data_IF_250511493586
#
_entry.id   IF_250511493586
#
_cell.length_a   1.000
_cell.length_b   1.000
_cell.length_c   1.000
_cell.angle_alpha   90.00
_cell.angle_beta   90.00
_cell.angle_gamma   90.00
#
_symmetry.space_group_name_H-M   'P 1'
#
loop_
_entity.id
_entity.type
_entity.pdbx_description
1 polymer ?
#
# COMPACT_ATOMS: atom_id res chain seq x y z
N UNK A 1 16.05 11.72 -14.77
CA UNK A 1 14.90 11.47 -14.79
C UNK A 1 14.66 10.38 -14.24
N UNK A 2 13.46 10.65 -13.15
CA UNK A 2 12.66 9.19 -12.44
C UNK A 2 11.61 8.93 -13.39
N UNK A 3 11.68 7.72 -13.39
CA UNK A 3 10.56 6.18 -13.88
C UNK A 3 9.80 6.37 -12.95
N UNK A 4 8.62 6.13 -13.31
CA UNK A 4 7.29 5.43 -12.12
C UNK A 4 6.84 4.36 -13.08
N UNK A 5 6.66 3.23 -12.27
CA UNK A 5 5.68 2.20 -12.38
C UNK A 5 4.74 2.19 -11.38
N UNK A 6 3.62 2.37 -11.67
CA UNK A 6 2.61 1.83 -10.82
C UNK A 6 2.03 0.24 -10.60
N UNK A 7 1.82 0.17 -9.66
CA UNK A 7 0.82 -1.06 -8.96
C UNK A 7 1.91 -2.75 -9.48
N UNK A 8 3.32 -2.32 -9.06
CA UNK A 8 4.07 -3.50 -9.26
C UNK A 8 3.81 -4.86 -8.76
N UNK A 9 3.62 -5.97 -9.48
CA UNK A 9 3.45 -6.80 -8.59
C UNK A 9 4.07 -7.55 -6.84
N UNK A 10 3.67 -7.87 -5.95
CA UNK A 10 4.13 -8.29 -4.78
C UNK A 10 5.38 -8.92 -4.98
N UNK A 11 5.47 -10.01 -5.88
CA UNK A 11 7.17 -10.79 -5.78
C UNK A 11 8.19 -9.68 -6.85
N UNK A 12 7.79 -8.80 -7.17
CA UNK A 12 8.70 -7.58 -7.73
C UNK A 12 9.01 -6.94 -6.60
N UNK A 13 8.35 -6.64 -5.33
CA UNK A 13 8.79 -5.67 -4.62
C UNK A 13 9.51 -6.37 -3.05
N UNK A 14 8.54 -7.41 -2.96
CA UNK A 14 9.46 -8.05 -1.63
C UNK A 14 9.79 -9.39 -1.90
N UNK A 15 11.25 -9.95 -1.06
CA UNK A 15 11.73 -10.99 -1.01
C UNK A 15 10.96 -12.50 -0.56
N UNK A 16 10.01 -12.17 0.18
CA UNK A 16 9.36 -13.92 0.59
C UNK A 16 7.72 -12.71 0.48
N UNK A 17 6.81 -14.10 0.99
CA UNK A 17 5.10 -13.55 0.97
C UNK A 17 4.94 -13.45 2.37
N UNK A 18 5.81 -12.76 3.20
CA UNK A 18 5.20 -12.55 4.99
C UNK A 18 4.89 -11.85 5.45
N UNK A 19 4.70 -10.55 4.35
CA UNK A 19 4.06 -9.62 4.51
C UNK A 19 2.77 -9.74 3.07
N UNK A 20 2.23 -10.71 2.56
CA UNK A 20 1.20 -10.78 1.78
C UNK A 20 -0.27 -10.27 2.57
N UNK A 21 -0.76 -9.87 2.33
CA UNK A 21 -2.36 -9.05 2.80
C UNK A 21 -1.87 -8.15 3.63
N UNK A 22 -0.39 -7.42 4.03
CA UNK A 22 -0.08 -6.61 5.24
C UNK A 22 0.60 -5.00 4.47
N UNK A 23 1.05 -5.29 3.00
CA UNK A 23 1.19 -4.44 2.17
C UNK A 23 0.96 -4.10 1.22
N UNK A 24 0.16 -3.41 0.55
CA UNK A 24 0.20 -3.07 -0.81
C UNK A 24 1.24 -2.47 -1.63
N UNK A 25 2.15 -2.99 -2.74
CA UNK A 25 2.89 -1.96 -3.32
C UNK A 25 2.21 -1.06 -4.16
N UNK A 26 2.65 0.00 -4.20
CA UNK A 26 1.80 1.44 -4.94
C UNK A 26 2.42 1.75 -5.99
N UNK A 27 3.75 1.74 -5.65
CA UNK A 27 4.56 1.98 -6.92
C UNK A 27 6.19 2.01 -6.92
N UNK A 28 6.42 1.82 -7.84
CA UNK A 28 7.85 1.88 -8.17
C UNK A 28 8.73 2.94 -8.36
N UNK A 29 9.75 3.45 -8.23
CA UNK A 29 10.39 5.10 -8.77
C UNK A 29 11.74 3.88 -9.65
N UNK A 30 12.12 4.17 -9.83
CA UNK A 30 13.54 3.66 -11.01
C UNK A 30 14.24 4.96 -11.37
N UNK A 31 15.54 5.03 -9.92
CA UNK A 31 16.41 6.12 -9.94
C UNK A 31 17.06 6.64 -11.28
N UNK A 32 18.14 7.62 -10.97
CA UNK A 32 18.58 7.83 -12.11
C UNK A 32 20.19 6.62 -12.63
N UNK A 33 20.39 6.58 -11.39
CA UNK A 33 20.90 4.75 -11.18
C UNK A 33 20.85 3.81 -11.24
N UNK A 34 19.46 3.99 -11.88
CA UNK A 34 18.93 2.57 -12.55
C UNK A 34 18.26 1.67 -10.75
N UNK A 35 18.39 2.60 -9.59
CA UNK A 35 17.63 1.32 -8.36
C UNK A 35 16.46 1.35 -8.36
N UNK A 36 15.87 0.46 -7.81
CA UNK A 36 14.06 0.55 -8.39
C UNK A 36 14.04 0.58 -6.26
N UNK A 37 13.06 1.59 -6.14
CA UNK A 37 12.60 1.76 -5.03
C UNK A 37 11.15 2.01 -4.91
N UNK A 38 10.21 1.05 -3.71
CA UNK A 38 9.36 0.84 -3.76
C UNK A 38 8.06 1.74 -3.02
N UNK A 39 7.15 2.43 -3.11
CA UNK A 39 6.21 2.62 -2.05
C UNK A 39 5.40 1.41 -1.67
N UNK A 40 5.88 1.20 -0.30
CA UNK A 40 3.88 0.34 -0.23
C UNK A 40 2.92 0.73 0.78
N UNK A 41 2.17 0.57 1.15
CA UNK A 41 1.38 1.04 2.36
C UNK A 41 0.58 -0.17 3.28
N UNK A 42 0.24 -0.12 3.97
CA UNK A 42 -0.32 -0.99 5.19
C UNK A 42 -1.42 -0.42 5.66
N UNK A 43 -2.65 0.17 4.81
CA UNK A 43 -3.81 1.26 4.84
C UNK A 43 -4.09 -0.76 4.93
N UNK A 44 -5.81 -0.19 5.91
CA UNK A 44 -6.56 -1.24 6.46
C UNK A 44 -5.83 -2.59 7.71
N UNK A 45 -4.82 -1.98 7.85
CA UNK A 45 -4.51 -2.82 8.75
C UNK A 45 -4.43 -0.77 10.03
N UNK A 46 -4.65 -1.60 11.68
CA UNK A 46 -4.28 -0.73 12.06
C UNK A 46 -3.30 -0.81 13.17
N UNK A 47 -2.38 -0.16 13.39
CA UNK A 47 -1.02 -0.15 14.27
C UNK A 47 -1.47 -0.49 15.72
N UNK A 48 -0.64 -1.64 16.35
CA UNK A 48 0.04 -1.76 18.11
C UNK A 48 0.86 -0.81 18.23
N UNK A 49 0.51 0.41 18.71
CA UNK A 49 1.37 1.88 19.55
C UNK A 49 1.80 0.90 20.26
N UNK A 50 1.75 -0.10 21.14
CA UNK A 50 2.12 -0.85 22.27
C UNK A 50 3.91 -1.22 21.76
N UNK A 51 3.52 -1.80 20.54
CA UNK A 51 4.59 -2.99 20.28
C UNK A 51 5.66 -1.90 18.82
N UNK A 52 6.54 -1.60 19.61
CA UNK A 52 7.44 -0.65 18.57
C UNK A 52 9.14 -1.74 18.83
N UNK A 53 9.38 -1.95 17.38
CA UNK A 53 11.00 -2.02 17.08
C UNK A 53 11.61 -0.59 16.08
N UNK A 54 13.37 -1.05 16.27
CA UNK A 54 13.95 0.07 15.36
C UNK A 54 13.98 -0.38 14.22
N UNK A 55 13.04 -1.34 13.68
CA UNK A 55 12.82 -1.33 12.07
C UNK A 55 11.75 -0.74 11.74
N UNK A 56 10.54 -0.90 12.63
CA UNK A 56 9.20 -0.56 12.50
C UNK A 56 8.38 -0.17 13.89
N UNK A 57 7.18 1.01 13.66
CA UNK A 57 6.32 1.20 14.25
C UNK A 57 5.32 2.01 13.86
N UNK A 58 4.30 3.09 14.64
CA UNK A 58 3.45 3.80 13.93
C UNK A 58 3.82 4.41 12.98
N UNK A 59 4.97 5.04 13.10
CA UNK A 59 6.08 6.30 12.25
C UNK A 59 6.25 5.61 11.11
N UNK A 60 6.84 4.66 11.20
CA UNK A 60 8.16 4.29 9.90
C UNK A 60 8.08 2.95 10.06
N UNK A 61 8.30 2.68 8.73
CA UNK A 61 8.79 0.89 8.26
C UNK A 61 10.23 1.05 7.75
N UNK A 62 11.25 0.69 7.85
CA UNK A 62 12.46 0.18 7.14
C UNK A 62 12.03 -1.49 6.59
N UNK A 63 12.67 -1.48 5.36
CA UNK A 63 13.34 -2.44 4.87
C UNK A 63 14.63 -2.38 4.55
N UNK A 64 15.35 -3.42 4.38
CA UNK A 64 16.48 -3.36 3.40
C UNK A 64 16.62 -3.97 2.67
N UNK A 65 17.03 -3.40 1.06
CA UNK A 65 16.87 -4.26 0.04
C UNK A 65 18.28 -5.26 -0.30
N UNK A 66 17.76 -6.66 -0.85
CA UNK A 66 18.53 -7.43 -1.30
C UNK A 66 18.15 -7.92 -2.43
N UNK A 67 18.76 -8.27 -4.00
CA UNK A 67 18.85 -8.08 -4.81
C UNK A 67 17.99 -7.78 -5.67
N UNK A 68 17.50 -6.47 -5.42
CA UNK A 68 16.78 -5.42 -5.55
C UNK A 68 14.92 -5.63 -5.27
N UNK A 69 14.79 -6.28 -4.15
CA UNK A 69 13.91 -6.79 -3.35
C UNK A 69 14.04 -6.57 -1.85
N UNK A 70 12.98 -5.72 -1.48
CA UNK A 70 12.56 -5.97 0.13
C UNK A 70 12.77 -6.59 1.14
N UNK A 71 13.29 -6.31 2.24
CA UNK A 71 13.56 -7.73 2.66
C UNK A 71 12.97 -7.15 4.21
N UNK A 72 11.94 -7.62 5.22
CA UNK A 72 11.34 -7.14 6.29
C UNK A 72 11.88 -7.58 7.11
N UNK A 73 12.53 -6.83 8.18
CA UNK A 73 13.05 -7.28 9.94
C UNK A 73 12.73 -6.59 10.93
N UNK A 74 11.17 -6.31 10.71
CA UNK A 74 10.57 -5.49 11.93
C UNK A 74 9.86 -6.93 12.22
N UNK A 75 8.90 -6.07 13.36
CA UNK A 75 7.74 -7.05 14.27
C UNK A 75 6.57 -6.86 13.66
N UNK A 76 6.14 -8.22 12.86
CA UNK A 76 4.68 -8.31 12.07
C UNK A 76 3.69 -8.04 13.23
N UNK A 77 3.90 -7.84 14.07
CA UNK A 77 2.48 -7.89 15.77
C UNK A 77 2.61 -6.33 15.75
N UNK A 78 3.13 -5.67 15.04
CA UNK A 78 3.19 -4.00 15.80
C UNK A 78 1.74 -3.64 13.97
N UNK A 79 1.37 -4.98 13.32
CA UNK A 79 0.41 -4.70 12.27
C UNK A 79 -1.02 -5.13 12.91
N UNK A 80 -2.19 -4.69 13.51
CA UNK A 80 -3.24 -5.38 14.19
C UNK A 80 -4.27 -6.30 13.93
N UNK A 81 -3.85 -7.52 14.05
CA UNK A 81 -4.82 -8.92 13.50
C UNK A 81 -4.12 -9.41 12.16
N UNK A 82 -2.59 -9.18 11.96
CA UNK A 82 -1.86 -9.63 11.51
C UNK A 82 -1.74 -11.31 11.04
N UNK A 83 -1.95 -11.85 11.82
CA UNK A 83 -2.37 -13.54 11.90
C UNK A 83 -3.60 -13.76 10.94
N UNK A 84 -4.94 -12.90 11.47
CA UNK A 84 -6.02 -13.07 11.17
C UNK A 84 -5.64 -12.68 9.10
N UNK A 85 -5.06 -11.65 8.88
CA UNK A 85 -5.19 -11.26 7.49
C UNK A 85 -4.41 -12.32 6.91
N UNK A 86 -3.42 -13.29 7.79
CA UNK A 86 -2.89 -14.49 6.40
C UNK A 86 -4.24 -15.16 6.28
N UNK A 87 -5.08 -15.75 7.17
CA UNK A 87 -6.07 -16.26 6.53
C UNK A 87 -7.22 -15.79 5.77
N UNK A 88 -7.08 -14.72 5.84
CA UNK A 88 -8.53 -13.66 5.21
C UNK A 88 -8.03 -13.38 3.65
N UNK A 89 -6.75 -12.97 3.59
CA UNK A 89 -5.61 -12.67 2.05
C UNK A 89 -6.00 -13.72 1.61
N UNK A 90 -5.63 -14.65 1.44
CA UNK A 90 -5.92 -15.82 0.02
C UNK A 90 -7.25 -16.18 -0.25
N UNK A 91 -8.23 -15.27 0.80
CA UNK A 91 -9.47 -15.66 0.07
C UNK A 91 -10.38 -14.64 -0.49
N UNK A 92 -9.85 -13.29 -0.41
CA UNK A 92 -10.08 -12.32 -0.80
C UNK A 92 -9.49 -12.23 -2.16
N UNK A 93 -7.75 -12.60 -2.45
CA UNK A 93 -7.34 -12.50 -3.75
C UNK A 93 -7.62 -13.23 -4.10
N UNK A 94 -8.10 -14.63 -4.03
CA UNK A 94 -8.82 -15.52 -5.13
C UNK A 94 -9.79 -15.08 -5.49
N UNK A 95 -10.87 -14.66 -4.85
CA UNK A 95 -12.07 -14.00 -4.72
C UNK A 95 -11.60 -12.65 -6.05
N UNK A 96 -11.13 -12.29 -5.78
CA UNK A 96 -11.26 -10.55 -6.84
C UNK A 96 -9.89 -11.14 -8.19
N UNK A 97 -9.08 -12.45 -8.00
CA UNK A 97 -8.72 -12.66 -9.32
C UNK A 97 -9.95 -13.88 -10.03
N UNK A 98 -10.68 -14.00 -9.82
CA UNK A 98 -11.87 -14.95 -10.53
C UNK A 98 -12.66 -13.91 -10.96
N UNK A 99 -13.29 -12.64 -10.38
CA UNK A 99 -14.06 -11.77 -10.12
C UNK A 99 -14.17 -10.79 -10.35
N UNK A 100 -12.96 -9.87 -10.07
CA UNK A 100 -12.30 -8.58 -9.88
C UNK A 100 -12.75 -8.06 -11.30
N UNK A 101 -12.59 -8.50 -12.49
CA UNK A 101 -13.14 -7.54 -13.86
C UNK A 101 -14.78 -7.74 -14.01
N UNK A 102 -15.17 -8.80 -13.51
CA UNK A 102 -16.71 -8.81 -12.95
C UNK A 102 -17.39 -7.25 -12.46
N UNK A 103 -16.53 -7.11 -11.01
CA UNK A 103 -16.65 -6.32 -10.24
C UNK A 103 -16.61 -4.61 -10.75
N UNK A 104 -15.65 -4.52 -11.82
CA UNK A 104 -15.43 -3.43 -12.50
C UNK A 104 -16.37 -2.82 -13.41
N UNK A 105 -16.71 -3.78 -14.09
CA UNK A 105 -17.72 -4.00 -15.26
C UNK A 105 -18.99 -3.43 -14.41
N UNK A 106 -19.66 -4.84 -13.70
CA UNK A 106 -20.86 -4.26 -13.07
C UNK A 106 -20.73 -2.99 -11.85
N UNK A 107 -19.71 -2.54 -11.79
CA UNK A 107 -19.49 -1.44 -10.65
C UNK A 107 -19.93 -1.54 -9.27
N UNK A 108 -19.88 -2.91 -8.82
CA UNK A 108 -19.73 -3.38 -7.57
C UNK A 108 -19.66 -2.53 -6.63
N UNK A 109 -20.46 -1.99 -6.14
CA UNK A 109 -20.44 -1.02 -5.01
C UNK A 109 -19.70 -1.98 -3.23
N UNK A 110 -18.73 -1.24 -2.76
CA UNK A 110 -17.50 -1.73 -1.40
C UNK A 110 -18.86 -2.62 -0.44
N UNK A 111 -19.72 -1.86 0.00
CA UNK A 111 -20.87 -2.38 0.43
C UNK A 111 -21.08 -4.17 -0.04
N UNK A 112 -22.10 -4.01 -1.36
CA UNK A 112 -22.26 -5.40 -1.40
C UNK A 112 -21.12 -6.07 -1.84
N UNK A 113 -19.45 -5.63 -1.40
CA UNK A 113 -18.69 -6.42 -2.09
C UNK A 113 -18.09 -6.72 -0.61
N UNK A 114 -18.17 -6.31 0.46
CA UNK A 114 -18.09 -6.58 1.26
C UNK A 114 -19.20 -7.71 2.28
N UNK A 115 -20.03 -7.14 2.19
CA UNK A 115 -21.74 -8.31 2.39
C UNK A 115 -21.84 -9.91 1.96
N UNK A 116 -20.97 -9.75 0.24
CA UNK A 116 -20.31 -11.30 -0.02
C UNK A 116 -19.29 -11.64 0.56
N UNK A 117 -17.93 -10.94 0.54
CA UNK A 117 -17.02 -11.45 1.58
C UNK A 117 -17.51 -12.00 2.58
N UNK A 118 -18.05 -11.54 3.83
CA UNK A 118 -18.16 -11.58 5.16
C UNK A 118 -18.97 -13.22 4.69
N UNK A 119 -19.43 -13.50 3.48
CA UNK A 119 -20.82 -14.58 3.73
C UNK A 119 -19.45 -15.83 3.81
N UNK A 120 -18.28 -15.34 2.99
CA UNK A 120 -17.28 -16.50 2.70
C UNK A 120 -16.19 -16.35 4.03
N UNK A 121 -16.22 -15.82 4.59
CA UNK A 121 -15.11 -15.70 5.89
C UNK A 121 -15.86 -16.00 7.22
N UNK A 122 -17.36 -16.94 7.49
CA UNK A 122 -18.07 -16.93 8.30
C UNK A 122 -17.46 -17.88 9.01
N UNK A 123 -17.00 -18.64 8.69
CA UNK A 123 -16.17 -19.83 9.58
C UNK A 123 -14.87 -19.68 10.05
N UNK A 124 -14.24 -18.37 9.93
CA UNK A 124 -13.06 -17.79 10.58
C UNK A 124 -13.19 -17.07 11.97
N UNK A 125 -12.55 -17.31 13.03
CA UNK A 125 -12.18 -16.49 14.32
C UNK A 125 -11.29 -15.14 13.63
N UNK A 126 -12.54 -14.38 13.46
CA UNK A 126 -11.70 -12.62 13.00
C UNK A 126 -11.64 -11.99 14.80
N UNK A 127 -12.35 -12.24 15.47
CA UNK A 127 -11.92 -11.77 16.91
C UNK A 127 -12.13 -10.13 16.77
N UNK A 128 -11.34 -9.44 17.28
CA UNK A 128 -11.40 -8.02 17.34
C UNK A 128 -10.72 -7.45 16.06
N UNK A 129 -10.71 -8.03 15.11
CA UNK A 129 -9.69 -7.35 13.65
C UNK A 129 -10.96 -6.98 12.46
N UNK A 130 -10.87 -5.66 12.77
CA UNK A 130 -11.34 -4.59 11.48
C UNK A 130 -11.46 -5.04 10.37
N UNK A 131 -12.26 -6.21 10.37
CA UNK A 131 -12.82 -6.73 8.71
C UNK A 131 -13.20 -6.08 7.84
N UNK A 132 -14.10 -4.77 8.38
CA UNK A 132 -14.99 -4.44 7.07
C UNK A 132 -13.83 -3.38 6.74
N UNK A 133 -13.10 -2.56 7.44
CA UNK A 133 -11.73 -1.82 6.80
C UNK A 133 -11.34 -2.65 6.11
N UNK A 134 -10.61 -3.65 6.95
CA UNK A 134 -9.42 -4.56 5.72
C UNK A 134 -10.21 -4.86 4.39
N UNK A 135 -11.24 -5.52 4.47
CA UNK A 135 -12.22 -5.68 3.24
C UNK A 135 -12.34 -4.60 2.26
N UNK A 136 -12.79 -3.50 2.68
CA UNK A 136 -12.67 -1.70 2.19
C UNK A 136 -11.49 -1.57 1.43
N UNK A 137 -10.64 -1.34 2.17
CA UNK A 137 -9.02 -1.28 1.56
C UNK A 137 -8.62 -2.16 0.61
N UNK A 138 -9.04 -3.29 0.68
CA UNK A 138 -8.37 -4.75 -0.96
C UNK A 138 -9.14 -3.97 -1.72
N UNK A 139 -10.73 -4.19 -1.37
CA UNK A 139 -11.27 -3.94 -2.35
C UNK A 139 -10.81 -2.64 -3.72
N UNK A 140 -10.72 -1.45 -2.57
CA UNK A 140 -10.16 -0.33 -3.23
C UNK A 140 -9.46 -0.45 -4.10
N UNK A 141 -8.40 -0.84 -3.10
CA UNK A 141 -6.74 -1.04 -3.66
C UNK A 141 -6.42 -1.85 -5.56
N UNK A 142 -7.70 -2.95 -5.16
CA UNK A 142 -7.61 -3.53 -6.23
C UNK A 142 -8.63 -3.65 -7.42
N UNK A 143 -10.01 -2.67 -7.16
CA UNK A 143 -10.22 -1.97 -8.04
C UNK A 143 -9.47 -0.92 -9.43
N UNK A 144 -8.94 -0.23 -8.27
CA UNK A 144 -7.81 0.65 -8.59
C UNK A 144 -7.11 0.26 -9.93
N UNK A 145 -6.32 -0.78 -9.11
CA UNK A 145 -5.34 -1.69 -9.61
C UNK A 145 -5.62 -2.03 -11.48
N UNK A 146 -7.11 -2.86 -11.27
CA UNK A 146 -7.18 -3.15 -11.98
C UNK A 146 -7.77 -2.19 -13.55
N UNK A 147 -8.66 -1.10 -13.49
CA UNK A 147 -8.76 -0.02 -14.11
C UNK A 147 -7.61 0.42 -14.68
N UNK A 148 -6.75 1.19 -14.01
CA UNK A 148 -5.32 0.84 -14.45
C UNK A 148 -4.40 0.29 -15.76
N UNK A 149 -4.63 -1.27 -14.96
CA UNK A 149 -3.88 -1.92 -15.83
C UNK A 149 -4.35 -2.30 -17.23
N UNK A 150 -6.26 -1.77 -17.00
CA UNK A 150 -7.46 -1.54 -18.34
C UNK A 150 -7.00 -0.60 -18.81
N UNK A 151 -6.75 0.40 -18.93
CA UNK A 151 -7.29 1.79 -19.23
C UNK A 151 -6.00 2.74 -19.51
N UNK A 152 -4.47 2.30 -19.00
CA UNK A 152 -3.61 2.86 -18.80
C UNK A 152 -3.40 4.21 -17.97
N UNK A 153 -4.61 4.28 -17.60
CA UNK A 153 -5.05 5.96 -17.08
C UNK A 153 -5.10 5.49 -15.60
N UNK A 154 -4.40 6.39 -14.77
CA UNK A 154 -4.37 6.72 -12.69
C UNK A 154 -5.35 7.74 -12.77
N UNK A 155 -6.39 7.61 -12.21
CA UNK A 155 -7.28 8.24 -11.99
C UNK A 155 -7.44 8.33 -10.09
N UNK A 156 -7.79 9.64 -9.85
CA UNK A 156 -8.21 9.58 -8.36
C UNK A 156 -9.16 8.24 -7.88
N UNK A 157 -8.53 7.53 -6.99
CA UNK A 157 -9.49 6.41 -6.17
C UNK A 157 -10.98 6.83 -5.94
N UNK A 158 -11.63 8.14 -5.20
CA UNK A 158 -12.14 8.58 -5.15
C UNK A 158 -13.60 8.68 -6.63
N UNK A 159 -12.54 9.07 -7.74
CA UNK A 159 -13.28 9.33 -9.06
C UNK A 159 -13.78 7.87 -9.44
N UNK A 160 -13.06 6.56 -9.30
CA UNK A 160 -13.25 5.26 -9.76
C UNK A 160 -14.77 4.66 -8.48
N UNK A 161 -15.26 5.38 -7.32
CA UNK A 161 -15.88 4.56 -6.53
C UNK A 161 -17.30 5.50 -6.41
N UNK A 162 -16.71 7.11 -6.04
CA UNK A 162 -18.10 8.08 -5.53
C UNK A 162 -19.09 8.65 -7.08
N UNK A 163 -18.17 8.16 -7.95
CA UNK A 163 -19.33 8.68 -8.86
C UNK A 163 -19.13 7.92 -11.01
N UNK A 164 -17.68 7.66 -10.58
CA UNK A 164 -17.78 6.79 -12.21
C UNK A 164 -17.30 7.90 -13.19
N UNK A 165 -16.34 9.04 -12.65
CA UNK A 165 -16.45 10.34 -13.62
C UNK A 165 -15.54 10.31 -14.31
N UNK A 166 -15.45 11.32 -15.17
CA UNK A 166 -14.03 10.94 -16.20
C UNK A 166 -12.89 11.49 -15.12
N UNK A 167 -11.78 10.57 -15.24
CA UNK A 167 -11.11 10.85 -14.10
C UNK A 167 -10.20 12.30 -14.82
N UNK A 168 -10.24 12.95 -13.47
CA UNK A 168 -8.96 14.00 -13.71
C UNK A 168 -7.51 13.57 -13.72
N UNK A 169 -6.49 13.91 -14.11
CA UNK A 169 -5.31 13.03 -14.35
C UNK A 169 -4.56 13.76 -13.16
N UNK A 170 -4.19 12.98 -12.15
CA UNK A 170 -3.33 13.54 -10.90
C UNK A 170 -2.37 12.67 -10.54
N UNK A 171 -1.08 13.74 -10.38
CA UNK A 171 0.38 12.72 -10.09
C UNK A 171 0.20 12.13 -8.90
N UNK A 172 0.66 10.63 -8.81
CA UNK A 172 0.42 10.04 -7.97
C UNK A 172 1.45 9.80 -7.04
N UNK A 173 2.46 10.22 -7.33
CA UNK A 173 3.67 10.45 -6.68
C UNK A 173 4.77 11.81 -6.99
N UNK A 174 4.93 12.45 -6.00
CA UNK A 174 5.82 13.80 -6.05
C UNK A 174 6.80 13.46 -6.05
N UNK A 175 8.10 13.92 -6.56
CA UNK A 175 9.11 14.17 -6.47
C UNK A 175 9.79 15.10 -6.04
N UNK A 176 9.48 16.40 -6.26
CA UNK A 176 9.06 17.66 -6.13
C UNK A 176 9.86 17.64 -4.39
N UNK A 177 11.20 18.32 -4.47
CA UNK A 177 11.60 18.16 -2.84
C UNK A 177 11.18 19.39 -2.06
N UNK A 178 10.74 20.17 -3.19
CA UNK A 178 10.47 21.46 -1.81
C UNK A 178 9.47 21.71 -1.32
N UNK A 179 8.41 20.67 -1.64
CA UNK A 179 7.28 20.46 -0.75
C UNK A 179 7.48 19.63 0.77
N UNK A 180 8.54 18.40 0.08
CA UNK A 180 8.62 17.45 1.09
C UNK A 180 9.30 17.84 2.68
N UNK A 181 9.64 19.28 2.58
CA UNK A 181 10.17 19.41 4.02
C UNK A 181 8.97 19.73 4.68
N UNK A 182 7.44 19.78 3.89
CA UNK A 182 6.38 20.33 5.09
C UNK A 182 5.88 19.18 5.01
N UNK A 183 5.55 18.25 4.74
CA UNK A 183 4.69 16.92 4.68
C UNK A 183 6.14 16.08 5.24
N UNK A 184 7.24 15.76 5.27
CA UNK A 184 8.26 14.54 5.75
C UNK A 184 8.97 15.07 6.93
N UNK A 185 9.09 16.01 6.94
CA UNK A 185 10.19 16.61 8.26
C UNK A 185 9.85 16.34 9.39
N UNK A 186 10.43 15.01 10.01
CA UNK A 186 10.50 14.80 11.36
C UNK A 186 10.93 13.81 11.64
N UNK A 187 11.39 12.84 11.00
CA UNK A 187 11.97 11.21 11.17
C UNK A 187 13.66 10.71 10.30
N UNK A 188 13.81 11.44 9.79
CA UNK A 188 14.91 10.80 8.54
C UNK A 188 15.89 12.21 9.51
N UNK A 189 17.05 11.37 10.35
CA UNK A 189 18.55 12.45 10.27
C UNK A 189 19.45 11.53 9.38
N UNK A 190 20.88 12.42 9.07
CA UNK A 190 21.63 11.69 8.54
C UNK A 190 22.09 11.03 7.12
N UNK A 191 22.24 9.95 7.25
CA UNK A 191 22.03 8.74 6.22
C UNK A 191 20.94 8.57 5.03
N UNK A 192 20.00 8.84 5.17
CA UNK A 192 18.35 8.78 4.69
C UNK A 192 18.41 10.13 3.59
N UNK A 193 18.44 9.98 2.17
CA UNK A 193 17.99 11.04 0.99
C UNK A 193 16.46 10.77 1.06
N UNK A 194 15.79 11.69 0.71
CA UNK A 194 14.48 11.47 0.52
C UNK A 194 14.28 11.45 -1.36
N UNK A 195 13.71 10.70 -1.06
CA UNK A 195 12.72 9.98 -2.72
C UNK A 195 11.56 10.97 -3.10
N UNK A 196 10.95 10.65 -2.10
CA UNK A 196 9.64 11.19 -2.94
C UNK A 196 8.70 10.89 -1.82
N UNK A 197 6.90 11.28 -2.15
CA UNK A 197 6.02 10.98 -1.28
C UNK A 197 4.56 10.67 -2.04
N UNK A 198 3.59 9.74 -1.70
CA UNK A 198 2.36 9.16 -2.39
C UNK A 198 1.38 9.93 -1.26
N UNK A 199 0.60 10.46 -1.94
CA UNK A 199 -0.71 10.70 -1.03
C UNK A 199 -1.67 9.47 -1.17
N UNK A 200 -2.34 9.14 0.05
CA UNK A 200 -2.76 7.82 0.37
C UNK A 200 -4.31 7.79 -0.11
N UNK A 201 -4.56 8.98 -0.46
CA UNK A 201 -5.71 8.83 -1.10
C UNK A 201 -6.32 9.04 -2.45
N UNK A 202 -5.05 8.94 -3.28
CA UNK A 202 -4.95 8.92 -4.32
C UNK A 202 -5.15 7.14 -4.91
N UNK A 203 -4.80 6.11 -3.84
CA UNK A 203 -4.37 4.51 -4.34
C UNK A 203 -5.61 4.41 -3.20
N UNK A 204 -6.51 4.99 -2.25
CA UNK A 204 -7.66 4.10 -1.60
C UNK A 204 -8.58 5.90 -1.14
N UNK A 205 -9.54 5.57 -0.13
CA UNK A 205 -10.67 6.42 -0.21
C UNK A 205 -10.03 7.19 1.13
N UNK A 206 -9.55 6.64 2.11
CA UNK A 206 -8.67 7.11 3.02
C UNK A 206 -7.60 6.35 3.14
N UNK A 207 -6.53 6.75 3.68
CA UNK A 207 -5.01 6.44 3.45
C UNK A 207 -3.83 7.23 3.73
N UNK A 208 -3.09 6.90 4.64
CA UNK A 208 -1.52 7.82 5.08
C UNK A 208 -1.19 7.60 3.64
N UNK A 209 -0.42 9.06 3.65
CA UNK A 209 0.30 9.90 2.81
C UNK A 209 1.61 8.82 3.30
N UNK A 210 2.81 9.02 2.30
CA UNK A 210 4.16 7.96 2.82
C UNK A 210 5.17 8.82 2.06
N UNK A 211 6.03 9.21 2.76
CA UNK A 211 7.49 9.54 2.52
C UNK A 211 8.76 8.39 2.90
N UNK A 212 9.28 8.42 1.35
CA UNK A 212 10.16 7.31 0.90
C UNK A 212 11.43 7.71 1.60
N UNK A 213 12.41 7.18 2.21
CA UNK A 213 13.66 7.64 2.06
C UNK A 213 14.58 6.45 1.85
N UNK A 214 15.77 6.68 1.20
CA UNK A 214 16.52 5.57 1.39
C UNK A 214 17.90 6.38 1.24
N UNK A 215 18.70 4.87 2.07
CA UNK A 215 20.24 5.03 2.41
C UNK A 215 21.10 4.34 1.42
N UNK A 216 21.31 4.88 0.56
CA UNK A 216 22.26 4.35 -0.42
C UNK A 216 23.62 3.77 0.19
N UNK A 217 24.08 4.03 1.05
CA UNK A 217 25.01 3.16 1.62
C UNK A 217 24.94 1.73 2.40
N UNK A 218 24.28 1.41 2.95
CA UNK A 218 23.77 0.40 3.65
C UNK A 218 22.42 -0.03 2.87
N UNK A 219 21.75 0.00 1.52
CA UNK A 219 20.88 -0.21 1.35
C UNK A 219 19.42 -0.40 1.68
N UNK A 220 19.04 0.53 2.76
CA UNK A 220 18.06 0.67 3.19
C UNK A 220 17.09 1.85 2.80
N UNK A 221 15.67 1.21 3.06
CA UNK A 221 15.00 1.99 2.91
C UNK A 221 13.83 2.39 3.94
N UNK A 222 13.95 3.68 4.37
CA UNK A 222 12.58 4.14 5.02
C UNK A 222 11.26 5.30 4.60
N UNK A 223 10.44 4.13 4.70
CA UNK A 223 8.84 4.36 4.78
C UNK A 223 8.57 4.65 5.86
N UNK A 224 8.25 6.42 6.05
CA UNK A 224 7.60 7.39 7.08
C UNK A 224 5.88 6.86 6.73
N UNK A 225 5.31 7.22 7.56
CA UNK A 225 3.54 7.30 7.38
C UNK A 225 3.24 8.78 7.89
N UNK A 226 2.40 9.28 6.92
CA UNK A 226 1.95 10.49 7.34
C UNK A 226 0.40 10.31 7.63
N UNK A 227 -0.22 10.94 9.13
CA UNK A 227 -1.39 10.98 8.87
C UNK A 227 -1.78 12.08 8.55
N UNK A 228 -2.66 12.87 7.29
CA UNK A 228 -3.16 14.13 6.92
C UNK A 228 -4.28 14.47 7.82
#
# INVERSE_FOLDING_TARGET
MFEITLYPTYSEVFATSELEGVFYPLCTITTALNEQLHFVSHNGMWIDEEVNSQENNRQFTRFSIQDGKYVFAGETSVYKGYEVAKQVYPIIAADFTANGIAYLNSKKKIGEYIDEILSKLCDLNLGDFDVEYYLQTFYEYSINKADYQRSGKFGRFRQVIDGWGKADESDYVYTDLEGLDTHCAATASGQFEAIGYTIGSEFFTDGNDNCLYYDKQNKNVLLVNHYG
#
